data_IF_157614715510
#
_entry.id   IF_157614715510
#
_cell.length_a   1.000
_cell.length_b   1.000
_cell.length_c   1.000
_cell.angle_alpha   90.00
_cell.angle_beta   90.00
_cell.angle_gamma   90.00
#
_symmetry.space_group_name_H-M   'P 1'
#
loop_
_entity.id
_entity.type
_entity.pdbx_description
1 polymer ?
#
# COMPACT_ATOMS: atom_id res chain seq x y z
N UNK A 1 22.62 9.40 25.32
CA UNK A 1 22.09 9.77 24.02
C UNK A 1 21.84 8.76 23.49
N UNK A 2 20.31 8.81 22.74
CA UNK A 2 19.65 8.25 22.02
C UNK A 2 19.95 7.87 20.70
N UNK A 3 20.54 7.33 20.06
CA UNK A 3 20.97 6.96 18.91
C UNK A 3 19.36 6.85 17.84
N UNK A 4 18.93 8.23 17.51
CA UNK A 4 17.59 7.72 16.38
C UNK A 4 18.29 6.72 15.19
N UNK A 5 17.33 5.84 15.09
CA UNK A 5 17.09 4.90 13.90
C UNK A 5 17.10 5.39 12.81
N UNK A 6 17.76 5.93 11.99
CA UNK A 6 17.98 5.78 10.46
C UNK A 6 17.39 4.90 9.83
N UNK A 7 16.00 4.75 9.76
CA UNK A 7 16.05 3.58 8.35
C UNK A 7 15.92 4.47 7.05
N UNK A 8 17.43 4.06 6.83
CA UNK A 8 18.10 4.69 5.74
C UNK A 8 17.28 3.36 4.72
N UNK A 9 16.18 3.82 3.83
CA UNK A 9 16.08 2.10 2.90
C UNK A 9 17.74 1.98 2.04
N UNK A 10 17.90 0.66 2.51
CA UNK A 10 19.49 0.33 2.35
C UNK A 10 18.87 -0.72 1.29
N UNK A 11 19.17 -0.60 -0.07
CA UNK A 11 18.77 -1.43 -1.30
C UNK A 11 19.91 -1.83 -1.47
N UNK A 12 19.77 -2.96 -0.91
CA UNK A 12 20.98 -4.18 -1.09
C UNK A 12 20.34 -4.79 -2.27
N UNK A 13 20.86 -4.75 -3.41
CA UNK A 13 20.63 -5.69 -4.45
C UNK A 13 22.59 -6.30 -4.23
N UNK A 14 21.98 -7.72 -4.11
CA UNK A 14 22.58 -9.13 -4.33
C UNK A 14 22.13 -9.90 -5.82
N UNK A 15 23.25 -9.34 -6.80
CA UNK A 15 23.24 -9.80 -7.88
C UNK A 15 23.99 -10.67 -7.70
N UNK A 16 22.94 -12.08 -7.53
CA UNK A 16 23.49 -13.58 -7.95
C UNK A 16 22.76 -13.72 -8.97
N UNK A 17 23.14 -12.86 -10.53
CA UNK A 17 22.93 -13.75 -12.03
C UNK A 17 23.02 -15.22 -12.11
N UNK A 18 22.02 -15.87 -12.07
CA UNK A 18 22.47 -17.69 -12.21
C UNK A 18 21.14 -17.07 -13.46
N UNK A 19 21.71 -17.57 -14.48
CA UNK A 19 21.15 -17.48 -15.80
C UNK A 19 19.99 -18.91 -15.79
N UNK A 20 18.70 -18.35 -15.38
CA UNK A 20 17.46 -19.13 -15.20
C UNK A 20 16.60 -19.21 -16.58
N UNK A 21 16.74 -20.49 -17.17
CA UNK A 21 15.97 -20.83 -18.28
C UNK A 21 14.62 -20.05 -18.44
N UNK A 22 14.18 -19.42 -19.74
CA UNK A 22 13.08 -18.73 -19.79
C UNK A 22 12.13 -19.08 -19.54
N UNK A 23 11.30 -18.98 -18.62
CA UNK A 23 9.84 -20.26 -18.24
C UNK A 23 8.73 -19.19 -19.36
N UNK A 24 8.80 -20.14 -20.37
CA UNK A 24 7.09 -19.68 -21.12
C UNK A 24 6.18 -20.34 -19.97
N UNK A 25 4.82 -19.42 -19.55
CA UNK A 25 3.94 -19.27 -19.51
C UNK A 25 3.65 -20.94 -19.88
N UNK A 26 2.86 -21.92 -19.13
CA UNK A 26 2.15 -23.18 -19.73
C UNK A 26 1.08 -22.19 -20.98
N UNK A 27 0.62 -22.86 -21.90
CA UNK A 27 -0.23 -22.40 -22.92
C UNK A 27 -1.67 -23.42 -22.48
N UNK A 28 -1.71 -22.83 -21.40
CA UNK A 28 -3.59 -22.78 -20.82
C UNK A 28 -4.30 -21.71 -20.95
N UNK A 29 -5.69 -21.92 -20.25
CA UNK A 29 -6.50 -21.09 -20.55
C UNK A 29 -6.27 -19.83 -19.35
N UNK A 30 -4.97 -19.26 -19.16
CA UNK A 30 -4.86 -18.25 -17.99
C UNK A 30 -4.67 -17.06 -18.41
N UNK A 31 -5.31 -16.01 -18.32
CA UNK A 31 -5.79 -14.81 -18.42
C UNK A 31 -5.65 -13.90 -17.81
N UNK A 32 -4.75 -13.95 -16.75
CA UNK A 32 -4.40 -13.36 -15.71
C UNK A 32 -2.94 -13.20 -15.90
N UNK A 33 -1.99 -14.10 -15.58
CA UNK A 33 -0.61 -14.12 -15.80
C UNK A 33 0.49 -13.75 -17.22
N UNK A 34 1.01 -12.91 -17.43
CA UNK A 34 1.28 -12.59 -18.62
C UNK A 34 3.01 -13.05 -18.69
N UNK A 35 3.49 -12.68 -17.53
CA UNK A 35 5.00 -13.34 -17.79
C UNK A 35 5.55 -13.33 -16.08
N UNK A 36 6.82 -13.81 -15.79
CA UNK A 36 7.75 -14.18 -14.61
C UNK A 36 8.96 -13.59 -15.00
N UNK A 37 9.65 -12.36 -14.17
CA UNK A 37 10.34 -11.76 -14.78
C UNK A 37 11.50 -12.15 -13.43
N UNK A 38 11.46 -11.90 -12.64
CA UNK A 38 12.55 -12.55 -11.32
C UNK A 38 11.84 -13.43 -10.41
N UNK A 39 13.05 -14.25 -10.27
CA UNK A 39 12.64 -15.57 -9.44
C UNK A 39 14.44 -14.87 -8.20
N UNK A 40 13.87 -14.76 -6.98
CA UNK A 40 15.04 -14.70 -5.75
C UNK A 40 14.79 -15.59 -4.58
N UNK A 41 15.73 -16.29 -4.56
CA UNK A 41 15.57 -17.37 -3.26
C UNK A 41 16.18 -16.28 -1.59
N UNK A 42 15.68 -16.11 -1.42
CA UNK A 42 16.40 -15.51 0.24
C UNK A 42 16.31 -16.65 1.38
N UNK A 43 16.95 -16.00 2.02
CA UNK A 43 17.07 -16.78 3.41
C UNK A 43 17.13 -15.98 4.68
N UNK A 44 16.44 -16.64 5.90
CA UNK A 44 16.04 -15.43 6.94
C UNK A 44 17.36 -15.07 7.73
N UNK A 45 18.84 -16.37 7.48
CA UNK A 45 19.62 -15.89 8.70
C UNK A 45 20.56 -14.58 7.55
N UNK A 46 20.66 -14.24 6.16
CA UNK A 46 21.22 -13.46 5.32
C UNK A 46 20.01 -11.74 5.44
N UNK A 47 19.06 -12.16 5.56
CA UNK A 47 18.31 -11.44 5.50
C UNK A 47 18.26 -10.47 7.16
N UNK A 48 18.56 -11.41 8.09
CA UNK A 48 19.02 -10.52 9.63
C UNK A 48 20.35 -10.10 9.79
N UNK A 49 21.37 -10.28 8.99
CA UNK A 49 22.60 -10.06 8.86
C UNK A 49 22.72 -8.67 7.81
N UNK A 50 21.67 -8.83 7.21
CA UNK A 50 21.65 -7.15 5.95
C UNK A 50 21.17 -6.53 6.85
N UNK A 51 20.33 -6.65 7.90
CA UNK A 51 19.77 -5.58 8.41
C UNK A 51 20.12 -5.09 9.97
N UNK A 52 21.15 -6.21 10.17
CA UNK A 52 22.05 -5.78 11.46
C UNK A 52 21.23 -6.01 12.72
N UNK A 53 20.24 -7.06 12.52
CA UNK A 53 19.17 -7.92 13.35
C UNK A 53 19.74 -8.23 14.72
N UNK A 54 21.04 -8.88 14.36
CA UNK A 54 21.79 -9.63 15.55
C UNK A 54 22.28 -8.55 16.37
N UNK A 55 22.34 -7.56 16.43
CA UNK A 55 22.25 -6.47 17.56
C UNK A 55 21.16 -6.46 18.66
N UNK A 56 19.73 -6.39 17.80
CA UNK A 56 18.53 -6.49 18.77
C UNK A 56 18.32 -8.08 19.09
N UNK A 57 18.27 -9.06 20.15
CA UNK A 57 18.57 -10.05 20.12
C UNK A 57 17.13 -10.20 20.94
N UNK A 58 16.14 -9.11 21.71
CA UNK A 58 15.12 -9.51 21.93
C UNK A 58 13.92 -9.24 21.31
N UNK A 59 14.25 -8.88 19.93
CA UNK A 59 13.38 -8.91 18.68
C UNK A 59 13.91 -10.49 18.35
N UNK A 60 14.96 -10.93 18.08
CA UNK A 60 15.14 -12.36 17.02
C UNK A 60 14.63 -13.52 18.25
N UNK A 61 15.26 -13.51 19.54
CA UNK A 61 14.79 -14.33 20.18
C UNK A 61 12.83 -14.44 20.54
N UNK A 62 12.13 -13.70 20.42
CA UNK A 62 10.43 -13.40 20.06
C UNK A 62 10.28 -14.19 18.76
N UNK A 63 10.87 -13.85 17.97
CA UNK A 63 10.16 -13.90 16.01
C UNK A 63 10.70 -15.12 15.97
N UNK A 64 11.82 -16.32 16.54
CA UNK A 64 12.35 -17.79 16.52
C UNK A 64 11.47 -18.52 17.23
N UNK A 65 10.57 -18.37 17.77
CA UNK A 65 9.33 -19.00 18.32
C UNK A 65 8.01 -18.98 16.87
N UNK A 66 8.28 -18.43 16.21
CA UNK A 66 7.03 -18.41 15.33
C UNK A 66 7.32 -18.83 13.99
N UNK A 67 8.82 -18.69 13.77
CA UNK A 67 9.17 -18.57 12.20
C UNK A 67 8.83 -19.98 11.94
N UNK A 68 8.26 -20.21 10.88
CA UNK A 68 7.66 -21.83 10.18
C UNK A 68 8.23 -21.86 9.25
N UNK A 69 9.17 -20.97 8.60
CA UNK A 69 10.03 -21.04 7.53
C UNK A 69 11.17 -20.14 7.00
N UNK A 70 12.40 -20.44 7.00
CA UNK A 70 13.75 -19.89 6.97
C UNK A 70 14.20 -19.54 5.39
N UNK A 71 13.39 -20.11 4.25
CA UNK A 71 13.79 -20.28 3.02
C UNK A 71 12.67 -19.95 2.26
N UNK A 72 12.76 -18.75 1.34
CA UNK A 72 10.99 -18.36 0.88
C UNK A 72 11.93 -17.51 -0.33
N UNK A 73 10.99 -17.42 -1.05
CA UNK A 73 11.00 -17.05 -3.03
C UNK A 73 10.24 -16.04 -3.11
N UNK A 74 11.03 -14.95 -3.93
CA UNK A 74 10.11 -13.68 -4.08
C UNK A 74 10.18 -14.11 -5.74
N UNK A 75 8.52 -13.80 -7.05
CA UNK A 75 9.01 -13.90 -7.62
C UNK A 75 8.40 -12.61 -8.34
N UNK A 76 8.81 -11.58 -8.63
CA UNK A 76 8.41 -10.58 -10.29
C UNK A 76 7.35 -11.23 -11.32
N UNK A 77 6.19 -10.25 -11.14
CA UNK A 77 5.54 -11.18 -12.32
C UNK A 77 4.82 -10.10 -12.69
N UNK A 78 4.21 -10.53 -14.27
CA UNK A 78 3.36 -9.31 -14.91
C UNK A 78 2.29 -10.20 -15.14
N UNK A 79 1.03 -9.15 -14.90
CA UNK A 79 -0.66 -9.53 -15.08
C UNK A 79 -1.31 -8.54 -15.68
N UNK A 80 -2.65 -9.50 -16.67
CA UNK A 80 -3.61 -8.16 -16.73
C UNK A 80 -4.40 -7.49 -15.92
N UNK A 81 -4.57 -6.52 -16.24
CA UNK A 81 -5.49 -5.59 -15.08
C UNK A 81 -6.16 -4.32 -16.26
N UNK A 82 -7.08 -3.33 -15.75
CA UNK A 82 -7.62 -2.36 -16.54
C UNK A 82 -6.91 -1.42 -15.63
N UNK A 83 -7.03 -0.34 -16.03
CA UNK A 83 -6.78 1.26 -15.59
C UNK A 83 -8.09 1.99 -15.36
N UNK A 84 -8.01 2.77 -14.65
CA UNK A 84 -9.39 3.43 -13.55
C UNK A 84 -10.61 3.73 -15.06
N UNK A 85 -9.96 3.69 -16.11
CA UNK A 85 -11.11 3.97 -17.39
C UNK A 85 -11.41 2.57 -18.06
N UNK A 86 -10.88 1.84 -17.51
CA UNK A 86 -11.49 0.29 -18.68
C UNK A 86 -10.76 -0.47 -19.01
N UNK A 87 -9.32 0.84 -19.12
CA UNK A 87 -8.61 -0.36 -20.28
C UNK A 87 -7.89 -0.65 -20.30
N UNK A 88 -7.35 -2.03 -20.77
CA UNK A 88 -6.75 -3.29 -20.44
C UNK A 88 -4.96 -2.57 -20.45
N UNK A 89 -4.29 -3.30 -19.71
CA UNK A 89 -3.38 -2.60 -19.21
C UNK A 89 -2.63 -4.07 -18.02
N UNK A 90 -1.18 -3.63 -18.33
CA UNK A 90 -0.01 -4.87 -17.68
C UNK A 90 0.63 -4.09 -16.61
N UNK A 91 0.23 -4.62 -15.47
CA UNK A 91 0.93 -4.22 -14.20
C UNK A 91 1.78 -5.73 -13.63
N UNK A 92 2.60 -4.98 -12.85
CA UNK A 92 3.61 -5.49 -11.86
C UNK A 92 3.68 -6.10 -10.60
N UNK A 93 3.62 -7.07 -9.91
CA UNK A 93 3.85 -6.93 -8.84
C UNK A 93 4.60 -8.38 -8.40
N UNK A 94 5.04 -8.31 -6.90
CA UNK A 94 5.96 -9.54 -6.37
C UNK A 94 5.29 -10.70 -5.49
N UNK A 95 5.47 -11.81 -5.81
CA UNK A 95 4.83 -12.96 -5.07
C UNK A 95 5.87 -13.51 -3.79
N UNK A 96 5.59 -13.94 -3.04
CA UNK A 96 6.23 -13.87 -1.86
C UNK A 96 6.11 -15.35 -1.38
N UNK A 97 6.71 -16.55 -1.13
CA UNK A 97 6.16 -18.09 -0.55
C UNK A 97 7.67 -18.73 -0.06
N UNK A 98 6.95 -19.48 0.84
CA UNK A 98 7.67 -20.56 1.98
C UNK A 98 8.50 -21.39 0.96
N UNK A 99 9.81 -22.03 1.11
CA UNK A 99 9.79 -22.92 0.79
C UNK A 99 10.33 -24.44 1.01
N UNK A 100 10.05 -24.26 2.81
CA UNK A 100 10.15 -25.34 3.55
C UNK A 100 9.01 -25.48 4.33
N UNK A 101 8.22 -24.98 4.22
CA UNK A 101 6.91 -25.55 4.60
C UNK A 101 5.80 -25.45 4.09
N UNK A 102 4.49 -25.59 4.30
CA UNK A 102 3.19 -25.39 3.08
C UNK A 102 2.69 -24.01 3.69
N UNK A 103 2.04 -23.88 2.48
CA UNK A 103 1.25 -22.19 2.65
C UNK A 103 -0.04 -22.59 3.55
N UNK A 104 -0.10 -21.31 4.12
CA UNK A 104 -0.67 -22.00 5.37
C UNK A 104 -2.19 -20.85 4.95
N UNK A 105 -2.02 -20.24 4.16
CA UNK A 105 -2.99 -18.95 3.93
C UNK A 105 -2.01 -18.03 2.86
N UNK A 106 -2.82 -16.63 2.54
CA UNK A 106 -2.48 -15.92 1.65
C UNK A 106 -2.35 -14.39 2.71
N UNK A 107 -1.50 -13.64 2.38
CA UNK A 107 -1.87 -12.47 2.84
C UNK A 107 -2.06 -11.27 1.34
N UNK A 108 -2.92 -10.46 0.92
CA UNK A 108 -3.23 -9.80 0.40
C UNK A 108 -2.33 -8.52 0.83
N UNK A 109 -0.85 -7.92 0.59
CA UNK A 109 -0.47 -7.09 0.73
C UNK A 109 -0.46 -5.53 0.34
N UNK A 110 -0.72 -4.67 0.72
CA UNK A 110 -0.72 -3.25 -0.25
C UNK A 110 0.67 -2.82 0.62
N UNK A 111 1.29 -2.23 -0.55
CA UNK A 111 2.65 -1.55 -0.71
C UNK A 111 2.48 -0.06 0.29
N UNK A 112 3.55 1.03 0.85
CA UNK A 112 3.64 1.87 0.88
C UNK A 112 3.59 2.93 -0.34
N UNK A 113 3.04 4.14 0.30
CA UNK A 113 3.58 5.19 -0.86
C UNK A 113 4.77 5.33 -1.30
N UNK A 114 4.93 5.27 -2.56
CA UNK A 114 5.68 5.90 -3.59
C UNK A 114 5.40 7.74 -4.57
N UNK A 115 6.43 8.21 -4.26
CA UNK A 115 6.36 9.82 -4.75
C UNK A 115 6.73 9.46 -6.38
N UNK A 116 8.39 8.39 -6.23
CA UNK A 116 8.77 8.42 -7.52
C UNK A 116 8.08 7.04 -8.18
N UNK A 117 8.00 7.14 -9.51
CA UNK A 117 7.71 6.04 -10.66
C UNK A 117 8.47 4.83 -11.00
N UNK A 118 10.22 5.20 -10.17
CA UNK A 118 11.23 4.33 -10.44
C UNK A 118 10.92 3.51 -9.03
N UNK A 119 9.83 3.30 -8.63
CA UNK A 119 9.91 2.40 -7.16
C UNK A 119 8.40 1.72 -7.41
N UNK A 120 8.74 0.45 -6.29
CA UNK A 120 7.94 -0.41 -6.76
C UNK A 120 8.35 -1.82 -6.12
N UNK A 121 7.40 -2.83 -6.08
CA UNK A 121 7.89 -4.01 -5.36
C UNK A 121 8.53 -5.03 -6.50
N UNK A 122 8.30 -4.51 -7.93
CA UNK A 122 9.50 -5.31 -8.68
C UNK A 122 10.44 -4.41 -9.42
N UNK A 123 10.26 -3.17 -8.88
CA UNK A 123 11.76 -2.39 -8.99
C UNK A 123 12.94 -2.66 -7.98
N UNK A 124 12.39 -2.87 -6.63
CA UNK A 124 13.14 -2.77 -5.19
C UNK A 124 12.07 -3.83 -4.68
N UNK A 125 12.58 -5.24 -4.39
CA UNK A 125 12.16 -6.19 -3.59
C UNK A 125 11.87 -6.03 -2.30
N UNK A 126 10.65 -5.48 -1.71
CA UNK A 126 10.67 -5.17 -0.40
C UNK A 126 10.64 -6.55 0.58
N UNK A 127 11.73 -6.57 1.73
CA UNK A 127 11.62 -7.40 2.46
C UNK A 127 10.46 -7.56 3.83
N UNK A 128 9.97 -5.93 4.13
CA UNK A 128 9.45 -5.55 5.50
C UNK A 128 8.02 -6.48 4.76
N UNK A 129 7.18 -6.27 3.81
CA UNK A 129 6.13 -6.64 2.93
C UNK A 129 6.10 -8.38 2.88
N UNK A 130 7.15 -8.60 2.68
CA UNK A 130 7.60 -10.36 2.59
C UNK A 130 7.49 -11.13 3.72
N UNK A 131 7.75 -10.19 5.01
CA UNK A 131 7.76 -11.01 6.43
C UNK A 131 6.86 -12.19 6.90
N UNK A 132 4.95 -11.49 6.29
CA UNK A 132 4.78 -13.36 6.52
C UNK A 132 4.67 -13.87 5.55
N UNK A 133 6.13 -14.67 5.32
CA UNK A 133 6.09 -16.45 4.68
C UNK A 133 7.08 -16.65 5.49
N UNK A 134 7.64 -16.26 6.84
CA UNK A 134 8.38 -16.43 7.64
C UNK A 134 7.44 -16.91 8.66
N UNK A 135 6.47 -17.09 9.02
CA UNK A 135 5.26 -17.60 9.44
C UNK A 135 4.16 -18.47 8.37
N UNK A 136 4.69 -18.84 7.36
CA UNK A 136 4.25 -19.89 6.49
C UNK A 136 2.96 -19.48 5.64
N UNK A 137 3.39 -18.09 5.60
CA UNK A 137 1.99 -17.67 4.41
C UNK A 137 2.39 -17.22 3.15
N UNK A 138 1.80 -17.29 2.12
CA UNK A 138 2.38 -16.63 0.70
C UNK A 138 1.91 -15.12 1.09
N UNK A 139 2.67 -14.27 -0.11
CA UNK A 139 2.03 -12.66 0.37
C UNK A 139 2.37 -12.08 -1.35
N UNK A 140 1.27 -11.57 -1.50
CA UNK A 140 0.94 -11.26 -3.00
C UNK A 140 0.76 -9.63 -2.85
N UNK A 141 1.49 -8.88 -3.35
CA UNK A 141 2.02 -7.58 -3.72
C UNK A 141 2.00 -6.78 -4.70
N UNK A 142 0.68 -5.95 -5.20
CA UNK A 142 0.83 -5.83 -6.41
C UNK A 142 1.53 -4.54 -6.26
N UNK A 143 2.56 -3.96 -7.37
CA UNK A 143 2.70 -3.02 -7.66
C UNK A 143 1.41 -2.17 -8.58
N UNK A 144 0.97 -0.97 -7.80
CA UNK A 144 -0.39 -0.55 -8.16
C UNK A 144 -0.13 0.36 -9.86
N UNK A 145 -1.19 0.68 -10.31
CA UNK A 145 -0.94 1.09 -11.72
C UNK A 145 -0.12 2.63 -11.49
N UNK A 146 0.56 2.96 -12.47
CA UNK A 146 1.83 3.70 -12.33
C UNK A 146 3.51 3.40 -11.98
N UNK A 147 3.24 2.18 -11.53
CA UNK A 147 4.51 1.43 -11.15
C UNK A 147 5.03 0.06 -11.60
N UNK A 148 6.05 -0.33 -11.08
CA UNK A 148 5.95 -1.70 -11.99
C UNK A 148 7.54 -1.17 -12.79
N UNK A 149 8.06 -2.78 -13.44
CA UNK A 149 9.48 -2.23 -13.97
C UNK A 149 9.24 -2.82 -15.56
N UNK A 150 8.51 -4.21 -15.48
CA UNK A 150 8.09 -4.97 -16.56
C UNK A 150 6.66 -5.17 -17.34
N UNK A 151 5.85 -4.19 -16.76
CA UNK A 151 4.35 -4.12 -16.87
C UNK A 151 4.34 -2.49 -18.23
N UNK A 152 3.38 -1.84 -18.84
CA UNK A 152 3.13 -1.22 -19.20
C UNK A 152 2.89 0.23 -18.36
N UNK A 153 2.17 0.25 -17.23
CA UNK A 153 1.94 1.41 -16.54
C UNK A 153 2.53 2.07 -15.68
N UNK A 154 3.92 2.46 -15.38
CA UNK A 154 5.02 3.28 -14.93
C UNK A 154 4.68 4.49 -15.48
N UNK A 155 4.32 4.77 -16.50
CA UNK A 155 4.37 6.35 -17.20
C UNK A 155 2.95 6.84 -16.74
N UNK A 156 1.66 6.11 -16.42
CA UNK A 156 0.12 6.54 -16.18
C UNK A 156 0.39 6.91 -14.34
N UNK A 157 0.19 8.03 -14.81
CA UNK A 157 -0.90 8.20 -13.52
C UNK A 157 -0.84 7.74 -12.69
N UNK A 158 -0.53 7.63 -11.02
CA UNK A 158 -0.84 6.54 -10.03
C UNK A 158 -2.28 7.20 -9.58
N UNK A 159 -3.51 5.80 -9.46
CA UNK A 159 -4.71 6.09 -9.18
C UNK A 159 -4.80 6.28 -7.76
N UNK A 160 -3.98 7.17 -7.24
CA UNK A 160 -4.13 7.48 -5.54
C UNK A 160 -6.03 7.65 -5.19
N UNK A 161 -5.65 6.37 -4.05
CA UNK A 161 -6.86 6.57 -3.61
C UNK A 161 -8.37 5.97 -4.66
N UNK A 162 -7.85 5.31 -5.37
CA UNK A 162 -9.39 5.39 -6.77
C UNK A 162 -10.24 3.81 -5.75
N UNK A 163 -10.78 3.57 -4.83
CA UNK A 163 -10.99 2.24 -4.33
C UNK A 163 -11.31 1.14 -4.82
N UNK A 164 -11.93 1.16 -6.26
CA UNK A 164 -12.90 0.40 -7.10
C UNK A 164 -11.38 -0.23 -7.82
N UNK A 165 -10.45 0.48 -8.90
CA UNK A 165 -9.53 0.19 -9.04
C UNK A 165 -8.68 -0.03 -8.78
N UNK A 166 -8.40 0.12 -7.35
CA UNK A 166 -7.14 -0.87 -6.47
C UNK A 166 -7.51 -1.88 -6.27
N UNK A 167 -8.97 -2.35 -5.62
CA UNK A 167 -9.17 -3.57 -5.67
C UNK A 167 -9.28 -4.01 -6.11
N UNK A 168 -9.45 -3.69 -7.81
CA UNK A 168 -9.40 -4.79 -8.78
C UNK A 168 -8.21 -5.23 -9.57
N UNK A 169 -7.08 -4.01 -8.94
CA UNK A 169 -6.04 -4.25 -9.38
C UNK A 169 -5.29 -5.58 -8.83
N UNK A 170 -5.27 -5.22 -7.13
CA UNK A 170 -5.31 -6.67 -5.76
C UNK A 170 -6.25 -7.63 -6.57
N UNK A 171 -6.95 -7.73 -7.07
CA UNK A 171 -8.18 -9.26 -7.41
C UNK A 171 -7.19 -9.60 -8.83
N UNK A 172 -7.05 -8.93 -9.76
CA UNK A 172 -6.29 -9.54 -11.10
C UNK A 172 -4.78 -10.34 -10.46
N UNK A 173 -4.24 -9.45 -9.66
CA UNK A 173 -2.87 -10.21 -9.43
C UNK A 173 -3.31 -11.62 -8.87
N UNK A 174 -4.41 -11.29 -7.54
CA UNK A 174 -4.44 -12.66 -6.81
C UNK A 174 -5.09 -13.93 -8.11
N UNK A 175 -5.73 -13.70 -8.88
CA UNK A 175 -5.98 -14.61 -9.67
C UNK A 175 -4.57 -14.76 -10.51
N UNK A 176 -3.97 -14.18 -11.28
CA UNK A 176 -2.48 -14.28 -11.79
C UNK A 176 -1.44 -15.17 -10.50
N UNK A 177 -1.44 -15.01 -9.44
CA UNK A 177 -0.78 -15.59 -8.64
C UNK A 177 -1.43 -17.12 -8.38
N UNK A 178 -2.95 -17.13 -8.22
CA UNK A 178 -3.26 -18.48 -8.48
C UNK A 178 -2.88 -19.40 -9.61
N UNK A 179 -2.84 -18.45 -11.03
CA UNK A 179 -2.37 -19.32 -11.94
C UNK A 179 -0.83 -19.62 -12.02
N UNK A 180 -0.26 -18.96 -11.70
CA UNK A 180 1.23 -19.34 -10.97
C UNK A 180 1.50 -20.55 -10.13
N UNK A 181 0.68 -20.52 -9.31
CA UNK A 181 0.85 -21.58 -8.09
C UNK A 181 0.48 -23.43 -8.72
N UNK A 182 -0.91 -23.19 -9.35
CA UNK A 182 -1.39 -24.00 -10.07
C UNK A 182 -0.26 -24.42 -11.23
N UNK A 183 0.71 -23.81 -11.81
CA UNK A 183 1.38 -24.44 -12.67
C UNK A 183 2.76 -24.70 -11.84
N UNK A 184 2.94 -24.41 -10.60
CA UNK A 184 3.79 -25.34 -10.40
C UNK A 184 3.37 -26.55 -9.20
N UNK A 185 2.32 -27.04 -9.18
CA UNK A 185 1.26 -27.85 -8.56
C UNK A 185 1.02 -27.35 -7.12
N UNK A 186 0.85 -25.93 -6.79
CA UNK A 186 0.92 -25.87 -5.57
C UNK A 186 -0.95 -25.34 -5.86
N UNK A 187 -1.70 -25.80 -4.18
CA UNK A 187 -2.72 -25.54 -3.48
C UNK A 187 -2.93 -24.37 -2.56
N UNK A 188 -3.42 -23.19 -3.06
CA UNK A 188 -3.19 -22.12 -2.51
C UNK A 188 -4.56 -22.06 -1.54
N UNK A 189 -4.14 -21.73 -0.32
CA UNK A 189 -5.61 -21.79 0.62
C UNK A 189 -6.49 -20.65 0.43
N UNK A 190 -7.64 -20.56 0.11
CA UNK A 190 -8.61 -19.82 0.53
C UNK A 190 -8.58 -18.71 1.36
N UNK A 191 -8.30 -18.97 2.82
CA UNK A 191 -7.56 -18.28 3.98
C UNK A 191 -6.51 -17.26 3.58
N UNK A 192 -7.69 -15.88 3.65
CA UNK A 192 -6.86 -14.71 3.16
C UNK A 192 -6.62 -13.65 4.33
N UNK A 193 -5.75 -13.11 4.53
CA UNK A 193 -5.28 -11.63 5.24
C UNK A 193 -4.92 -10.16 4.78
N UNK A 194 -5.89 -9.31 4.80
CA UNK A 194 -5.70 -8.19 4.09
C UNK A 194 -4.80 -7.40 5.00
N UNK A 195 -3.96 -6.65 4.33
CA UNK A 195 -2.87 -6.02 5.54
C UNK A 195 -2.26 -4.74 4.49
N UNK A 196 -2.02 -3.71 5.60
CA UNK A 196 -0.58 -2.71 4.86
C UNK A 196 -0.62 -1.65 5.53
N UNK A 197 0.42 -0.59 5.31
CA UNK A 197 0.63 0.31 6.40
C UNK A 197 0.80 1.48 6.07
N UNK A 198 0.69 2.69 6.11
CA UNK A 198 0.71 3.88 5.62
C UNK A 198 -0.64 4.43 4.40
N UNK A 199 -0.06 4.51 2.97
CA UNK A 199 -0.87 4.47 1.91
C UNK A 199 -1.21 2.87 1.93
N UNK A 200 -0.57 2.14 1.99
CA UNK A 200 -1.37 0.76 2.05
C UNK A 200 -2.08 0.22 3.15
N UNK A 201 -2.47 1.03 4.37
CA UNK A 201 -3.44 0.93 4.97
C UNK A 201 -4.86 1.59 4.68
N UNK A 202 -4.75 2.57 4.10
CA UNK A 202 -5.92 3.07 3.34
C UNK A 202 -6.42 1.94 1.77
N UNK A 203 -5.30 1.51 1.25
CA UNK A 203 -5.12 0.48 0.31
C UNK A 203 -5.97 -0.87 0.46
N UNK A 204 -5.38 -1.03 1.90
CA UNK A 204 -5.81 -2.61 2.40
C UNK A 204 -7.69 -2.07 2.45
N UNK A 205 -7.92 -1.17 3.32
CA UNK A 205 -9.29 -1.18 3.39
C UNK A 205 -10.05 -1.41 2.15
N UNK A 206 -10.21 -0.58 0.96
CA UNK A 206 -10.34 -0.66 -0.48
C UNK A 206 -10.45 -1.80 -0.89
N UNK A 207 -9.16 -2.39 -0.91
CA UNK A 207 -9.11 -3.79 -1.19
C UNK A 207 -10.24 -5.30 -0.49
N UNK A 208 -10.00 -4.97 0.89
CA UNK A 208 -11.33 -5.64 1.74
C UNK A 208 -12.72 -5.10 0.96
N UNK A 209 -13.02 -3.75 1.07
CA UNK A 209 -13.92 -3.75 0.55
C UNK A 209 -14.73 -4.50 -0.58
N UNK A 210 -13.86 -4.31 -1.89
CA UNK A 210 -14.12 -4.61 -3.24
C UNK A 210 -13.77 -6.00 -3.21
N UNK A 211 -13.10 -7.06 -2.63
CA UNK A 211 -13.75 -8.44 -2.43
C UNK A 211 -14.90 -8.86 -2.10
N UNK A 212 -14.50 -8.13 -0.97
CA UNK A 212 -16.49 -8.00 -0.30
C UNK A 212 -17.78 -8.06 -0.98
N UNK A 213 -17.53 -7.12 -2.00
CA UNK A 213 -18.71 -6.31 -2.92
C UNK A 213 -18.78 -7.66 -4.32
N UNK A 214 -17.96 -7.69 -4.43
CA UNK A 214 -17.93 -8.05 -5.74
C UNK A 214 -17.41 -9.49 -5.49
N UNK A 215 -16.29 -10.11 -4.53
CA UNK A 215 -15.72 -12.01 -4.49
C UNK A 215 -15.96 -12.30 -3.32
N UNK A 216 -17.11 -12.41 -2.75
CA UNK A 216 -17.03 -12.70 -1.10
C UNK A 216 -17.19 -14.09 -0.85
N UNK A 217 -17.48 -14.46 -2.27
CA UNK A 217 -18.21 -16.23 -2.28
C UNK A 217 -16.70 -16.98 -2.83
N UNK A 218 -15.73 -16.12 -3.27
CA UNK A 218 -14.90 -16.80 -3.73
C UNK A 218 -13.74 -16.47 -3.06
N UNK A 219 -13.68 -16.02 -1.68
CA UNK A 219 -12.27 -15.89 -0.81
C UNK A 219 -12.94 -15.55 0.52
N UNK A 220 -11.99 -16.70 1.40
CA UNK A 220 -12.31 -16.26 2.66
C UNK A 220 -11.26 -15.02 3.64
N UNK A 221 -11.78 -13.96 3.39
CA UNK A 221 -11.39 -12.49 4.33
C UNK A 221 -11.23 -13.03 5.91
N UNK A 222 -10.16 -13.93 6.79
CA UNK A 222 -10.22 -13.83 7.95
C UNK A 222 -10.41 -13.06 8.87
N UNK A 223 -9.40 -11.79 8.36
CA UNK A 223 -9.43 -10.46 9.15
C UNK A 223 -8.89 -9.16 8.32
N UNK A 224 -8.74 -8.04 8.51
CA UNK A 224 -8.17 -7.29 7.95
C UNK A 224 -6.78 -6.72 9.16
N UNK A 225 -6.02 -6.40 8.77
CA UNK A 225 -4.86 -5.39 9.60
C UNK A 225 -4.06 -4.01 9.12
N UNK A 226 -4.90 -3.10 9.01
CA UNK A 226 -4.03 -2.25 8.50
C UNK A 226 -3.53 -1.18 9.54
N UNK A 227 -2.95 -0.02 9.28
CA UNK A 227 -2.93 1.22 9.78
C UNK A 227 -2.20 2.70 9.25
N UNK A 228 -2.40 3.52 9.29
CA UNK A 228 -1.69 4.81 9.30
C UNK A 228 -2.00 5.52 7.94
N UNK A 229 -3.49 4.81 7.58
CA UNK A 229 -3.29 5.21 6.22
C UNK A 229 -4.60 6.65 6.24
N UNK A 230 -4.98 6.85 4.87
CA UNK A 230 -6.07 7.71 4.66
C UNK A 230 -7.00 6.73 4.49
N UNK A 231 -7.73 6.49 5.42
CA UNK A 231 -9.26 5.41 5.44
C UNK A 231 -10.14 5.86 4.69
N UNK A 232 -10.42 7.37 5.23
CA UNK A 232 -11.30 7.97 3.99
C UNK A 232 -10.49 9.50 3.92
N UNK A 233 -10.63 9.69 2.63
CA UNK A 233 -10.79 10.99 2.31
C UNK A 233 -10.93 12.26 2.15
N UNK A 234 -11.85 12.62 3.00
CA UNK A 234 -12.85 13.54 3.15
C UNK A 234 -12.14 13.57 4.96
N UNK A 235 -12.00 13.17 5.98
CA UNK A 235 -11.46 12.51 7.05
C UNK A 235 -9.96 13.03 7.08
N UNK A 236 -8.94 12.76 6.04
CA UNK A 236 -7.67 12.73 5.84
C UNK A 236 -7.41 14.02 5.70
N UNK A 237 -8.48 14.93 4.40
CA UNK A 237 -8.47 16.51 3.76
C UNK A 237 -8.72 17.45 5.09
N UNK A 238 -9.61 16.98 5.82
CA UNK A 238 -10.11 17.67 6.83
C UNK A 238 -8.92 18.24 8.22
N UNK A 239 -8.17 16.56 8.45
CA UNK A 239 -7.08 16.73 9.18
C UNK A 239 -6.23 17.40 8.86
N UNK A 240 -5.83 17.23 7.24
CA UNK A 240 -4.51 18.38 7.14
C UNK A 240 -5.06 20.24 7.34
N UNK A 241 -6.41 19.89 6.79
CA UNK A 241 -6.82 21.37 6.88
C UNK A 241 -6.66 21.67 8.22
N UNK A 242 -6.83 21.09 9.75
CA UNK A 242 -6.86 21.59 11.10
C UNK A 242 -5.13 20.91 11.51
N UNK A 243 -4.32 20.33 10.73
CA UNK A 243 -3.23 20.25 11.63
C UNK A 243 -1.92 20.20 10.06
N UNK A 244 -1.94 21.42 9.37
CA UNK A 244 -0.83 21.84 8.40
C UNK A 244 -0.07 21.14 8.09
N UNK A 245 0.58 20.12 8.71
CA UNK A 245 2.13 20.40 8.95
C UNK A 245 2.41 18.61 8.08
N UNK A 246 3.17 18.50 7.40
CA UNK A 246 3.12 17.34 6.56
C UNK A 246 4.69 16.74 5.95
N UNK A 247 5.29 15.92 6.57
CA UNK A 247 6.19 15.61 6.34
C UNK A 247 6.71 14.72 5.24
N UNK A 248 5.40 14.61 4.27
CA UNK A 248 5.43 13.20 3.22
C UNK A 248 4.89 14.00 2.42
N UNK A 249 4.37 15.34 1.55
CA UNK A 249 3.94 16.38 1.16
C UNK A 249 2.89 15.02 -0.46
N UNK A 250 2.25 14.35 -0.28
CA UNK A 250 1.75 13.41 -1.11
C UNK A 250 0.45 14.25 -1.95
N UNK A 251 -0.54 14.74 -1.01
CA UNK A 251 -1.18 15.14 -1.30
C UNK A 251 -2.01 15.87 -2.48
N UNK A 252 -0.66 16.91 -2.98
CA UNK A 252 -0.61 17.52 -4.25
C UNK A 252 -0.83 16.56 -5.44
N UNK A 253 0.02 15.64 -5.82
CA UNK A 253 -0.09 14.49 -6.30
C UNK A 253 -1.50 13.65 -6.45
N UNK A 254 -1.98 13.98 -5.23
CA UNK A 254 -3.38 12.62 -5.25
C UNK A 254 -4.39 13.55 -5.57
N UNK A 255 -4.77 15.16 -5.67
CA UNK A 255 -5.23 16.23 -5.62
C UNK A 255 -5.06 15.70 -7.90
N UNK A 256 -3.82 15.96 -8.16
CA UNK A 256 -3.60 16.23 -9.78
C UNK A 256 -4.34 14.74 -9.98
N UNK A 257 -4.22 13.30 -9.23
CA UNK A 257 -4.24 12.01 -9.96
C UNK A 257 -6.27 12.33 -9.76
N UNK A 258 -6.85 12.88 -9.13
CA UNK A 258 -7.88 12.52 -9.08
C UNK A 258 -8.51 13.58 -10.09
N UNK A 259 -7.80 14.69 -10.43
CA UNK A 259 -8.45 15.57 -11.59
C UNK A 259 -7.63 14.69 -12.88
N UNK A 260 -7.09 14.14 -13.14
CA UNK A 260 -6.57 13.27 -14.52
C UNK A 260 -7.73 12.20 -14.62
N UNK A 261 -8.02 11.37 -13.74
CA UNK A 261 -9.33 10.38 -13.88
C UNK A 261 -10.26 10.41 -13.61
N UNK A 262 -11.06 12.07 -13.11
CA UNK A 262 -12.46 12.22 -13.00
C UNK A 262 -12.49 13.16 -14.10
N UNK A 263 -11.50 13.89 -15.07
CA UNK A 263 -11.81 14.88 -15.90
C UNK A 263 -12.28 16.13 -15.00
N UNK A 264 -12.29 16.78 -14.33
CA UNK A 264 -12.51 18.03 -12.92
C UNK A 264 -11.91 19.27 -13.84
N UNK A 265 -11.00 19.56 -14.63
CA UNK A 265 -10.54 20.38 -15.30
C UNK A 265 -10.40 21.52 -14.13
N UNK A 266 -9.08 21.17 -13.22
CA UNK A 266 -9.12 21.79 -12.10
C UNK A 266 -8.22 23.39 -12.64
N UNK A 267 -8.57 24.42 -12.05
CA UNK A 267 -7.33 25.58 -11.76
C UNK A 267 -6.30 24.96 -10.59
N UNK A 268 -5.41 24.94 -11.25
CA UNK A 268 -4.16 24.62 -10.12
C UNK A 268 -3.62 25.93 -9.33
N UNK A 269 -3.91 27.17 -9.51
CA UNK A 269 -3.45 28.50 -9.22
C UNK A 269 -4.71 28.49 -8.21
N UNK A 270 -5.63 28.13 -8.15
CA UNK A 270 -7.11 28.32 -7.19
C UNK A 270 -6.73 27.10 -6.21
N UNK A 271 -5.84 25.76 -6.43
CA UNK A 271 -5.79 24.60 -5.96
C UNK A 271 -4.64 25.09 -4.65
N UNK A 272 -3.44 25.34 -5.57
CA UNK A 272 -1.79 25.50 -5.08
C UNK A 272 -1.66 27.28 -5.25
N UNK A 273 -0.63 27.61 -4.04
CA UNK A 273 -0.34 28.81 -4.09
C UNK A 273 1.47 28.87 -3.72
N UNK A 274 2.16 29.99 -4.10
CA UNK A 274 3.46 29.99 -3.89
C UNK A 274 4.19 29.38 -4.77
N UNK A 275 5.60 28.97 -4.46
CA UNK A 275 6.15 28.46 -5.82
C UNK A 275 5.84 26.97 -6.48
N UNK A 276 4.74 26.20 -5.52
CA UNK A 276 3.78 25.09 -5.94
C UNK A 276 2.93 25.39 -7.33
N UNK A 277 2.28 26.43 -7.42
CA UNK A 277 1.50 26.97 -8.76
C UNK A 277 2.38 27.24 -9.50
N UNK A 278 3.02 27.29 -9.80
CA UNK A 278 3.73 27.71 -11.43
C UNK A 278 4.20 26.48 -11.50
N UNK A 279 5.17 25.58 -10.24
CA UNK A 279 5.51 24.39 -10.92
C UNK A 279 5.18 22.89 -10.51
N UNK A 280 3.77 22.87 -9.91
CA UNK A 280 3.11 21.56 -9.62
C UNK A 280 3.54 20.38 -10.75
N UNK A 281 3.13 20.73 -12.36
CA UNK A 281 3.54 19.73 -13.10
C UNK A 281 4.56 19.71 -13.24
N UNK A 282 6.05 19.85 -12.94
CA UNK A 282 7.39 19.54 -13.20
C UNK A 282 7.98 18.48 -11.52
N UNK A 283 7.41 19.40 -10.74
CA UNK A 283 7.67 19.20 -9.17
C UNK A 283 6.87 17.49 -8.51
N UNK A 284 5.46 17.30 -9.75
CA UNK A 284 4.93 16.23 -9.19
C UNK A 284 5.26 15.42 -10.34
N UNK A 285 6.06 15.35 -11.39
CA UNK A 285 6.31 14.79 -12.68
C UNK A 285 6.78 13.04 -12.17
N UNK A 286 6.60 12.46 -10.82
CA UNK A 286 7.12 11.55 -10.23
C UNK A 286 8.59 11.11 -10.65
N UNK A 287 9.33 11.99 -10.84
CA UNK A 287 10.87 11.57 -10.57
C UNK A 287 11.53 12.15 -9.90
N UNK A 288 10.72 12.49 -8.45
CA UNK A 288 11.18 12.95 -7.14
C UNK A 288 10.51 11.84 -5.87
N UNK A 289 12.09 11.68 -4.81
CA UNK A 289 11.28 11.44 -3.88
C UNK A 289 10.62 12.61 -2.55
N UNK A 290 9.97 12.07 -1.61
CA UNK A 290 9.89 12.77 -0.55
C UNK A 290 10.55 14.50 -0.06
N UNK A 291 11.44 13.53 0.09
CA UNK A 291 12.74 14.60 0.63
C UNK A 291 12.71 15.86 -0.56
N UNK A 292 12.82 15.39 -1.56
CA UNK A 292 13.47 15.85 -2.52
C UNK A 292 11.95 17.10 -3.00
N UNK A 293 11.12 16.98 -2.29
CA UNK A 293 9.65 17.33 -2.59
C UNK A 293 9.32 18.80 -1.53
N UNK A 294 10.22 17.83 -0.01
CA UNK A 294 9.90 18.79 0.98
C UNK A 294 10.92 19.74 0.72
N UNK A 295 11.87 20.15 0.43
CA UNK A 295 13.02 20.71 0.24
C UNK A 295 12.44 22.06 -0.98
N UNK A 296 11.84 21.53 -1.68
CA UNK A 296 11.08 22.45 -2.81
C UNK A 296 10.14 23.32 -1.78
N UNK A 297 9.29 23.37 -1.57
CA UNK A 297 7.98 23.18 -0.84
C UNK A 297 7.56 23.59 0.63
N UNK A 298 8.73 22.73 1.48
CA UNK A 298 8.43 23.10 2.58
C UNK A 298 7.78 21.92 3.26
N UNK A 299 7.68 22.01 4.88
CA UNK A 299 6.40 20.98 5.46
C UNK A 299 5.31 21.80 6.01
N UNK A 300 5.01 22.92 5.60
CA UNK A 300 3.78 23.64 6.01
C UNK A 300 2.63 24.19 5.10
N UNK A 301 1.84 23.34 5.21
CA UNK A 301 1.29 23.11 3.59
C UNK A 301 0.45 24.50 3.22
N UNK A 302 0.08 25.35 4.58
CA UNK A 302 0.00 26.86 4.27
C UNK A 302 0.95 27.76 3.54
N UNK A 303 2.44 27.18 3.16
CA UNK A 303 3.13 27.69 2.10
C UNK A 303 2.78 27.39 0.66
N UNK A 304 2.15 26.03 0.82
CA UNK A 304 1.68 25.59 -1.00
C UNK A 304 0.27 25.24 -1.19
N UNK A 305 -0.47 25.46 -0.33
CA UNK A 305 -2.13 24.66 -0.26
C UNK A 305 -2.65 26.19 -0.74
N UNK A 306 -3.60 26.53 -1.34
CA UNK A 306 -4.48 27.86 -1.30
C UNK A 306 -5.55 28.13 -0.21
N UNK A 307 -5.55 29.32 0.73
CA UNK A 307 -5.57 29.42 1.80
C UNK A 307 -7.30 28.59 2.40
N UNK A 308 -8.11 28.57 0.59
CA UNK A 308 -9.44 27.90 0.97
C UNK A 308 -9.72 26.48 1.42
N UNK A 309 -8.56 25.72 1.20
CA UNK A 309 -8.23 24.01 1.45
C UNK A 309 -8.11 24.09 2.96
N UNK A 310 -7.81 24.87 4.31
CA UNK A 310 -8.26 25.21 5.15
C UNK A 310 -9.85 25.83 5.54
N UNK A 311 -10.56 26.32 4.73
CA UNK A 311 -11.78 26.07 5.37
C UNK A 311 -12.82 25.28 5.17
N UNK A 312 -14.17 24.85 5.49
CA UNK A 312 -15.05 24.20 5.46
C UNK A 312 -15.45 24.26 3.69
N UNK A 313 -15.73 22.70 3.03
CA UNK A 313 -15.39 22.60 1.63
C UNK A 313 -16.93 23.72 1.27
N UNK A 314 -17.71 23.82 2.10
CA UNK A 314 -19.10 24.41 1.95
C UNK A 314 -18.41 25.54 1.73
N UNK A 315 -17.20 26.47 2.06
CA UNK A 315 -16.90 28.28 2.09
C UNK A 315 -15.75 28.39 1.34
N UNK A 316 -15.14 27.09 0.91
CA UNK A 316 -13.78 26.77 -0.11
C UNK A 316 -14.64 27.28 -1.55
N UNK A 317 -13.42 27.68 -2.41
CA UNK A 317 -13.42 28.44 -3.63
C UNK A 317 -14.13 26.89 -4.36
N UNK A 318 -14.41 27.43 -5.67
CA UNK A 318 -15.14 26.00 -6.56
C UNK A 318 -14.38 25.06 -6.98
N UNK A 319 -12.98 25.07 -7.21
CA UNK A 319 -11.97 23.79 -7.97
C UNK A 319 -11.77 23.10 -6.40
N UNK A 320 -11.75 23.69 -5.19
CA UNK A 320 -11.58 22.37 -4.02
C UNK A 320 -13.53 21.61 -3.68
N UNK A 321 -14.35 23.01 -4.19
CA UNK A 321 -15.88 21.81 -4.34
C UNK A 321 -16.11 21.34 -5.50
N UNK A 322 -14.88 21.00 -6.17
CA UNK A 322 -15.41 19.58 -7.55
C UNK A 322 -14.83 18.61 -7.04
N UNK A 323 -14.22 18.58 -6.02
CA UNK A 323 -13.61 17.39 -5.58
C UNK A 323 -14.21 16.65 -4.35
N UNK A 324 -15.18 17.24 -3.66
CA UNK A 324 -15.74 16.82 -2.88
C UNK A 324 -16.98 15.63 -3.44
N UNK A 325 -17.55 15.30 -4.41
CA UNK A 325 -18.35 14.45 -4.49
C UNK A 325 -17.36 12.93 -4.94
N UNK A 326 -15.79 13.34 -5.66
CA UNK A 326 -14.58 12.17 -5.59
C UNK A 326 -14.32 11.58 -4.56
N UNK A 327 -14.27 12.84 -3.45
CA UNK A 327 -13.91 12.55 -1.89
C UNK A 327 -14.71 11.17 -1.29
N UNK A 328 -16.41 11.46 -1.85
CA UNK A 328 -16.91 10.56 -1.20
C UNK A 328 -16.97 9.36 -1.64
N UNK A 329 -16.82 9.27 -2.98
CA UNK A 329 -17.43 8.66 -3.92
C UNK A 329 -15.82 7.24 -3.81
N UNK A 330 -14.72 7.71 -3.32
CA UNK A 330 -13.61 7.18 -3.39
C UNK A 330 -13.23 6.83 -1.44
N UNK A 331 -14.38 6.70 -0.58
CA UNK A 331 -14.39 6.50 0.98
C UNK A 331 -14.16 5.11 0.64
N UNK A 332 -13.21 4.82 1.59
CA UNK A 332 -13.21 2.82 1.75
C UNK A 332 -14.29 2.69 3.07
N UNK A 333 -14.90 4.14 3.71
CA UNK A 333 -15.44 3.40 4.77
C UNK A 333 -17.19 3.82 4.75
N UNK A 334 -17.31 4.76 4.33
CA UNK A 334 -18.67 4.94 3.76
C UNK A 334 -19.13 4.42 2.97
N UNK A 335 -20.67 4.03 4.19
CA UNK A 335 -21.74 3.43 3.10
C UNK A 335 -20.92 1.75 3.21
N UNK A 336 -20.44 1.05 3.93
CA UNK A 336 -19.87 -0.04 3.75
C UNK A 336 -19.58 -0.37 5.67
N UNK A 337 -20.31 -1.85 5.53
CA UNK A 337 -20.11 -2.64 6.86
C UNK A 337 -19.12 -3.93 6.54
N UNK A 338 -17.89 -3.91 6.83
CA UNK A 338 -17.13 -5.03 7.35
C UNK A 338 -17.79 -5.94 7.95
N UNK A 339 -17.96 -7.22 7.27
CA UNK A 339 -17.97 -8.43 7.71
C UNK A 339 -16.78 -9.46 8.63
N UNK A 340 -15.55 -8.70 8.03
CA UNK A 340 -14.52 -9.71 8.57
C UNK A 340 -14.11 -8.55 9.69
N UNK A 341 -13.43 -9.40 10.72
CA UNK A 341 -12.74 -7.99 11.65
C UNK A 341 -11.24 -7.13 11.18
N UNK A 342 -11.70 -5.79 11.73
CA UNK A 342 -10.64 -4.85 11.46
C UNK A 342 -10.09 -4.93 12.84
N UNK A 343 -8.41 -4.96 12.30
CA UNK A 343 -7.63 -4.28 13.41
C UNK A 343 -6.72 -3.26 12.88
N UNK A 344 -6.87 -2.13 13.51
CA UNK A 344 -6.82 -0.34 12.55
C UNK A 344 -5.15 -0.36 13.87
N UNK A 345 -4.27 0.22 13.14
CA UNK A 345 -3.24 1.16 13.58
C UNK A 345 -2.56 2.35 13.31
N UNK A 346 -3.08 2.94 13.81
CA UNK A 346 -2.57 4.78 14.40
C UNK A 346 -1.43 5.58 15.06
N UNK A 347 -0.56 6.15 14.60
CA UNK A 347 -0.20 7.14 15.58
C UNK A 347 -0.80 8.61 15.61
N UNK A 348 -1.16 8.85 17.11
CA UNK A 348 -1.44 10.20 17.43
C UNK A 348 -1.29 11.41 16.91
N UNK A 349 0.11 11.53 16.78
CA UNK A 349 1.22 12.56 16.11
C UNK A 349 1.96 12.31 15.13
N UNK A 350 1.07 11.33 14.04
CA UNK A 350 1.44 11.17 12.75
C UNK A 350 1.42 12.71 12.04
N UNK A 351 2.73 13.10 11.21
CA UNK A 351 2.74 14.21 10.67
C UNK A 351 3.14 13.56 8.86
N UNK A 352 2.37 12.47 8.28
CA UNK A 352 2.59 12.04 6.95
C UNK A 352 0.58 11.77 6.47
N UNK A 353 -0.23 11.07 7.47
CA UNK A 353 -1.63 11.18 7.67
C UNK A 353 -2.26 11.24 8.73
N UNK A 354 -2.96 12.18 8.65
CA UNK A 354 -3.82 12.62 9.88
C UNK A 354 -4.55 11.69 10.43
N UNK A 355 -4.57 11.49 11.86
CA UNK A 355 -5.12 10.37 12.12
C UNK A 355 -6.79 10.63 12.55
N UNK A 356 -6.92 11.79 12.81
CA UNK A 356 -8.36 12.18 11.58
C UNK A 356 -8.95 10.87 10.78
N UNK A 357 -8.79 10.48 9.95
CA UNK A 357 -8.57 9.38 8.93
C UNK A 357 -9.02 8.09 9.42
N UNK A 358 -8.11 7.85 10.69
CA UNK A 358 -8.45 6.07 11.42
C UNK A 358 -9.62 6.43 12.72
N UNK A 359 -9.46 7.88 13.28
CA UNK A 359 -10.62 7.89 14.09
C UNK A 359 -12.24 7.96 13.29
N UNK A 360 -12.03 8.79 12.30
CA UNK A 360 -13.48 8.45 11.31
C UNK A 360 -14.08 6.82 11.24
N UNK A 361 -12.79 6.46 10.54
CA UNK A 361 -13.01 4.52 10.00
C UNK A 361 -13.45 4.34 11.63
N UNK A 362 -12.77 4.17 12.54
CA UNK A 362 -13.00 3.56 14.02
C UNK A 362 -14.47 3.80 13.98
N UNK A 363 -14.86 5.44 14.08
CA UNK A 363 -16.46 5.25 14.27
C UNK A 363 -17.45 5.04 13.50
N UNK A 364 -17.44 5.39 12.21
CA UNK A 364 -18.41 4.95 11.94
C UNK A 364 -18.20 3.12 11.07
N UNK A 365 -17.21 2.42 11.40
CA UNK A 365 -17.15 1.14 11.29
C UNK A 365 -18.15 0.54 12.48
N UNK A 366 -17.51 1.20 13.60
CA UNK A 366 -18.83 0.68 15.45
C UNK A 366 -19.81 1.37 15.34
N UNK A 367 -20.05 2.52 14.75
CA UNK A 367 -21.50 3.02 15.07
C UNK A 367 -22.59 1.48 13.54
N UNK A 368 -21.62 1.19 12.54
CA UNK A 368 -22.72 -0.07 11.67
C UNK A 368 -22.69 -1.15 12.57
N UNK A 369 -21.95 -1.64 12.83
CA UNK A 369 -22.01 -2.46 14.31
C UNK A 369 -20.84 -3.75 13.34
N UNK A 370 -19.74 -3.01 12.70
CA UNK A 370 -18.53 -3.97 12.51
C UNK A 370 -17.82 -4.27 13.72
N UNK A 371 -17.12 -4.95 13.66
CA UNK A 371 -16.04 -5.86 14.64
C UNK A 371 -14.55 -5.22 14.50
N UNK A 372 -14.32 -4.36 14.60
CA UNK A 372 -13.15 -3.14 14.59
C UNK A 372 -12.51 -3.28 15.92
N UNK A 373 -11.10 -2.91 16.16
CA UNK A 373 -10.22 -2.99 17.18
C UNK A 373 -9.43 -1.79 16.59
N UNK A 374 -8.92 -0.74 17.88
CA UNK A 374 -8.45 0.09 17.27
C UNK A 374 -7.11 -0.08 18.28
N UNK A 375 -6.30 0.82 17.27
CA UNK A 375 -4.89 0.67 18.85
C UNK A 375 -4.63 2.54 18.47
N UNK A 376 -4.06 3.35 18.87
CA UNK A 376 -3.80 4.47 18.88
C UNK A 376 -2.72 4.95 20.30
N UNK A 377 -1.94 5.56 19.87
CA UNK A 377 -1.43 6.10 20.57
C UNK A 377 0.15 7.34 19.94
N UNK A 378 1.01 7.96 21.21
CA UNK A 378 2.24 8.93 20.63
C UNK A 378 2.88 7.93 19.96
N UNK A 379 4.28 9.02 19.38
CA UNK A 379 5.02 8.21 18.50
C UNK A 379 5.00 8.52 16.65
N UNK A 380 6.18 8.02 15.96
CA UNK A 380 6.36 9.00 14.81
C UNK A 380 5.26 7.61 13.81
N UNK A 381 4.73 8.23 12.46
CA UNK A 381 4.70 7.03 11.54
C UNK A 381 5.42 5.84 11.30
N UNK A 382 6.74 5.97 11.38
CA UNK A 382 7.43 4.73 11.15
C UNK A 382 7.51 3.96 12.56
N UNK A 383 7.49 4.38 13.82
CA UNK A 383 6.87 3.74 15.12
C UNK A 383 6.07 2.87 15.34
N UNK A 384 4.95 3.39 14.81
CA UNK A 384 3.55 2.80 14.93
C UNK A 384 3.54 1.77 13.36
N UNK A 385 3.96 1.67 12.04
CA UNK A 385 4.34 1.10 11.26
C UNK A 385 4.83 -0.67 11.98
N UNK A 386 6.27 -0.50 12.13
CA UNK A 386 6.86 -1.54 12.99
C UNK A 386 5.76 -2.29 13.76
N UNK A 387 4.76 -1.33 14.78
CA UNK A 387 3.57 -1.98 15.53
C UNK A 387 2.92 -2.94 15.03
N UNK A 388 2.31 -2.10 13.81
CA UNK A 388 1.49 -2.78 12.77
C UNK A 388 1.90 -4.41 12.15
N UNK A 389 2.89 -3.78 11.51
CA UNK A 389 3.80 -4.98 11.14
C UNK A 389 3.76 -6.27 12.04
N UNK A 390 4.35 -5.67 13.41
CA UNK A 390 5.20 -6.77 14.72
C UNK A 390 3.24 -7.33 15.12
N UNK A 391 2.41 -7.00 15.05
CA UNK A 391 1.06 -7.09 15.36
C UNK A 391 0.52 -7.99 14.30
N UNK A 392 0.65 -7.59 12.68
CA UNK A 392 0.46 -8.84 11.95
C UNK A 392 0.91 -9.97 11.93
N UNK A 393 2.29 -10.32 12.55
CA UNK A 393 3.08 -11.14 12.63
C UNK A 393 2.67 -12.32 13.37
N UNK A 394 1.54 -11.26 14.84
CA UNK A 394 1.30 -12.25 16.12
C UNK A 394 0.07 -12.87 15.61
N UNK A 395 -0.77 -11.73 14.46
CA UNK A 395 -2.11 -12.31 14.08
C UNK A 395 -1.99 -14.07 13.07
N UNK A 396 -0.83 -13.50 11.99
CA UNK A 396 -0.46 -14.73 11.66
C UNK A 396 0.09 -16.06 12.89
N UNK A 397 1.03 -15.36 13.13
CA UNK A 397 1.37 -16.98 13.95
C UNK A 397 0.21 -17.40 14.86
N UNK A 398 -0.69 -16.70 15.63
CA UNK A 398 -2.02 -17.14 16.73
C UNK A 398 -2.70 -17.82 15.68
N UNK A 399 -3.24 -19.16 15.92
CA UNK A 399 -3.67 -20.04 15.19
C UNK A 399 -5.14 -19.82 15.86
#
# INVERSE_FOLDING_TARGET
MKKALRITTCCLVLLLASCQPHYDAPAGDDTYLVGIHEIIDLNLDELFSSFGVEDYPEITSKVKYVISSRNFRAVVITYNTTDPFGNPVIADGTIYYPLDCEIRGVVEMSGIAHMSKDAGSSEDIPVLEGLPVLVGYAVLLPDMIGYGKYGNTKEMPHPFMMKDNLGKVAWDMRQASSEYFRALGYIVPQRTIIAGYSYGGGVGLAVARYYQEHHWDEVYIERVVVGGGACDLNATFRGFAANPICTYPLLPGVIMSLDHYYGLDLDYTMIFQGPLAENYATWYDRTRNASGLVALIGEDMRNYMHPDFFKPIEESNPEFQKLQPILDMNSAVDGWVPKMPIYLYHSTEDLYVPVEAADYAYREFKKNGAYIVYKSGKGSHADWGVKAFAALLLHLALR
#
